data_IF_587412768254
#
_entry.id   IF_587412768254
#
_cell.length_a   1.000
_cell.length_b   1.000
_cell.length_c   1.000
_cell.angle_alpha   90.00
_cell.angle_beta   90.00
_cell.angle_gamma   90.00
#
_symmetry.space_group_name_H-M   'P 1'
#
loop_
_entity.id
_entity.type
_entity.pdbx_description
1 polymer ?
#
# COMPACT_ATOMS: atom_id res chain seq x y z
N UNK A 1 -9.53 -7.44 -48.65
CA UNK A 1 -8.70 -5.91 -48.05
C UNK A 1 -9.63 -5.80 -46.93
N UNK A 2 -11.07 -5.45 -46.87
CA UNK A 2 -12.52 -5.18 -45.82
C UNK A 2 -11.63 -6.42 -44.59
N UNK A 3 -12.12 -7.69 -44.78
CA UNK A 3 -11.68 -8.56 -43.72
C UNK A 3 -10.37 -8.45 -42.84
N UNK A 4 -9.40 -8.32 -43.64
CA UNK A 4 -7.98 -7.67 -43.58
C UNK A 4 -8.20 -6.62 -41.97
N UNK A 5 -8.85 -5.71 -43.22
CA UNK A 5 -8.94 -4.38 -41.93
C UNK A 5 -9.76 -4.01 -40.81
N UNK A 6 -11.06 -5.17 -41.16
CA UNK A 6 -11.50 -5.34 -39.05
C UNK A 6 -10.55 -6.40 -38.78
N UNK A 7 -10.20 -7.49 -38.59
CA UNK A 7 -8.89 -7.49 -37.93
C UNK A 7 -8.18 -7.38 -37.53
N UNK A 8 -7.31 -6.07 -37.83
CA UNK A 8 -6.13 -5.35 -37.61
C UNK A 8 -7.31 -4.57 -37.02
N UNK A 9 -8.47 -4.23 -36.64
CA UNK A 9 -8.69 -3.05 -36.17
C UNK A 9 -8.89 -3.68 -34.62
N UNK A 10 -9.71 -5.15 -34.98
CA UNK A 10 -9.87 -6.29 -33.51
C UNK A 10 -8.61 -5.91 -32.84
N UNK A 11 -7.53 -6.22 -33.24
CA UNK A 11 -6.02 -6.61 -32.67
C UNK A 11 -5.79 -4.82 -31.86
N UNK A 12 -6.18 -4.01 -32.69
CA UNK A 12 -5.78 -2.58 -31.90
C UNK A 12 -6.72 -2.16 -30.74
N UNK A 13 -7.99 -3.00 -30.51
CA UNK A 13 -8.89 -2.29 -29.68
C UNK A 13 -8.32 -3.49 -28.35
N UNK A 14 -7.76 -4.78 -28.91
CA UNK A 14 -7.00 -5.63 -27.62
C UNK A 14 -6.17 -4.76 -27.18
N UNK A 15 -5.31 -4.26 -27.62
CA UNK A 15 -3.67 -3.99 -27.11
C UNK A 15 -4.13 -2.56 -26.13
N UNK A 16 -5.53 -2.27 -25.71
CA UNK A 16 -5.36 -1.23 -24.73
C UNK A 16 -5.86 -1.30 -23.63
N UNK A 17 -6.13 -3.05 -23.16
CA UNK A 17 -7.07 -2.76 -21.80
C UNK A 17 -5.91 -3.45 -20.63
N UNK A 18 -4.54 -3.53 -20.86
CA UNK A 18 -4.02 -3.61 -19.77
C UNK A 18 -3.02 -2.81 -18.77
N UNK A 19 -3.46 -1.99 -17.64
CA UNK A 19 -3.26 -0.84 -17.28
C UNK A 19 -2.21 -1.24 -15.52
N UNK A 20 -1.53 -1.17 -15.08
CA UNK A 20 -0.59 -0.99 -13.69
C UNK A 20 -0.50 0.42 -13.23
N UNK A 21 -1.32 0.35 -12.71
CA UNK A 21 -0.61 1.80 -11.30
C UNK A 21 -0.46 1.30 -9.90
N UNK A 22 0.33 2.62 -9.82
CA UNK A 22 1.22 2.57 -8.96
C UNK A 22 0.53 3.44 -7.57
N UNK A 23 0.18 3.21 -6.55
CA UNK A 23 -0.57 3.17 -5.70
C UNK A 23 0.60 3.54 -4.33
N UNK A 24 0.16 4.26 -3.55
CA UNK A 24 1.23 5.17 -2.59
C UNK A 24 2.79 5.07 -3.11
N UNK A 25 3.46 4.60 -1.98
CA UNK A 25 4.89 4.88 -2.61
C UNK A 25 5.44 3.83 -3.78
N UNK A 26 6.43 4.54 -4.35
CA UNK A 26 6.78 3.47 -5.28
C UNK A 26 8.12 3.45 -4.48
N UNK A 27 8.86 2.30 -4.02
CA UNK A 27 10.15 2.01 -3.73
C UNK A 27 10.80 1.12 -4.19
N UNK A 28 12.29 1.31 -4.10
CA UNK A 28 13.20 1.21 -5.00
C UNK A 28 13.39 -0.25 -4.28
N UNK A 29 13.80 -1.31 -5.47
CA UNK A 29 14.55 -2.31 -5.01
C UNK A 29 15.29 -2.83 -4.56
N UNK A 30 16.17 -1.80 -4.03
CA UNK A 30 17.03 -1.95 -3.26
C UNK A 30 16.64 -1.33 -1.47
N UNK A 31 15.45 -1.13 -1.45
CA UNK A 31 14.92 -0.28 -0.16
C UNK A 31 15.57 -0.93 1.39
N UNK A 32 15.34 -2.24 1.35
CA UNK A 32 16.33 -3.25 2.59
C UNK A 32 17.70 -2.18 2.56
N UNK A 33 18.28 -2.54 1.76
CA UNK A 33 19.87 -1.55 2.04
C UNK A 33 19.81 0.02 2.36
N UNK A 34 19.26 0.43 1.67
CA UNK A 34 19.01 1.80 1.80
C UNK A 34 18.14 2.19 3.58
N UNK A 35 17.68 1.16 3.33
CA UNK A 35 16.75 1.50 5.19
C UNK A 35 17.69 1.23 6.51
N UNK A 36 18.40 0.02 5.89
CA UNK A 36 19.76 -0.29 7.25
C UNK A 36 20.82 0.86 7.49
N UNK A 37 20.71 1.89 6.73
CA UNK A 37 21.47 2.61 7.26
C UNK A 37 20.66 3.73 8.00
N UNK A 38 19.58 3.48 7.94
CA UNK A 38 19.01 5.13 8.50
C UNK A 38 18.88 5.21 10.12
N UNK A 39 19.30 6.12 10.64
CA UNK A 39 19.34 6.28 12.30
C UNK A 39 18.18 7.50 12.74
N UNK A 40 17.97 8.41 11.40
CA UNK A 40 16.88 9.72 11.89
C UNK A 40 16.30 9.84 11.43
N UNK A 41 14.81 10.48 12.09
CA UNK A 41 14.00 10.67 11.65
C UNK A 41 13.98 11.68 9.75
N UNK A 42 15.27 12.39 9.84
CA UNK A 42 15.51 13.15 9.11
C UNK A 42 16.14 12.44 7.65
N UNK A 43 17.36 11.37 7.85
CA UNK A 43 17.59 10.65 6.77
C UNK A 43 15.92 10.20 6.47
N UNK A 44 15.52 9.20 6.98
CA UNK A 44 13.68 9.03 6.84
C UNK A 44 13.48 9.85 5.61
N UNK A 45 13.03 10.75 6.23
CA UNK A 45 12.10 11.61 5.39
C UNK A 45 12.89 12.56 4.08
N UNK A 46 14.26 12.15 4.26
CA UNK A 46 15.01 12.67 2.66
C UNK A 46 15.75 11.55 1.65
N UNK A 47 15.54 10.27 2.78
CA UNK A 47 15.48 9.14 1.57
C UNK A 47 14.27 8.66 1.11
N UNK A 48 13.35 8.15 1.55
CA UNK A 48 12.00 7.75 1.52
C UNK A 48 10.84 8.83 1.07
N UNK A 49 10.75 9.92 1.81
CA UNK A 49 9.80 11.09 2.12
C UNK A 49 9.17 10.49 3.15
N UNK A 50 8.08 11.47 3.40
CA UNK A 50 6.87 11.85 4.53
C UNK A 50 6.14 10.38 4.83
N UNK A 51 6.26 9.74 6.43
CA UNK A 51 5.10 8.77 5.97
C UNK A 51 3.80 9.19 5.83
N UNK A 52 3.20 8.06 5.14
CA UNK A 52 1.60 8.12 5.22
C UNK A 52 0.91 7.97 6.40
N UNK A 53 1.20 7.27 7.03
CA UNK A 53 0.47 7.29 8.91
C UNK A 53 1.40 7.46 9.99
N UNK A 54 1.18 8.04 11.19
CA UNK A 54 2.00 8.20 12.06
C UNK A 54 1.26 7.79 12.91
N UNK A 55 1.23 6.22 14.18
CA UNK A 55 0.78 5.63 15.24
C UNK A 55 1.80 5.74 16.26
N UNK A 56 0.74 5.87 17.33
CA UNK A 56 1.97 6.02 18.72
C UNK A 56 1.14 4.90 19.79
N UNK A 57 1.92 4.34 19.30
CA UNK A 57 1.96 2.58 20.60
C UNK A 57 3.22 1.94 21.16
N UNK A 58 3.35 2.85 22.62
CA UNK A 58 4.50 3.45 23.13
C UNK A 58 5.47 3.85 22.44
N UNK A 59 6.53 3.94 21.14
CA UNK A 59 7.46 4.57 20.30
C UNK A 59 6.18 4.71 19.07
N UNK A 60 6.37 5.65 18.64
CA UNK A 60 5.57 6.71 17.32
C UNK A 60 6.12 5.42 16.42
N UNK A 61 5.13 4.96 15.80
CA UNK A 61 5.35 4.02 14.61
C UNK A 61 5.52 4.78 12.90
N UNK A 62 5.99 5.51 12.41
CA UNK A 62 5.75 5.97 10.74
C UNK A 62 5.74 4.91 9.97
N UNK A 63 4.51 4.73 9.12
CA UNK A 63 4.07 3.89 7.97
C UNK A 63 4.30 4.42 6.63
N UNK A 64 4.68 3.41 5.89
CA UNK A 64 4.97 3.91 4.15
C UNK A 64 4.22 2.15 3.72
N UNK A 65 3.28 2.83 2.52
CA UNK A 65 2.88 1.54 1.83
C UNK A 65 2.55 2.28 0.28
N UNK A 66 3.17 1.19 -0.15
CA UNK A 66 3.28 0.92 -1.91
C UNK A 66 2.43 -0.47 -2.09
N UNK A 67 2.14 0.13 -3.33
CA UNK A 67 1.35 -1.34 -4.30
C UNK A 67 0.72 -1.06 -5.49
N UNK A 68 0.98 -1.99 -6.44
CA UNK A 68 0.94 -2.12 -7.97
C UNK A 68 -0.94 -2.83 -8.14
N UNK A 69 -1.67 -1.37 -8.26
CA UNK A 69 -3.17 -2.17 -9.29
C UNK A 69 -3.07 -2.39 -10.25
N UNK A 70 -3.78 -3.76 -10.84
CA UNK A 70 -3.72 -3.99 -11.93
C UNK A 70 -5.17 -3.64 -12.64
N UNK A 71 -5.52 -3.57 -14.03
CA UNK A 71 -6.62 -3.30 -14.14
C UNK A 71 -6.64 -3.93 -15.94
N UNK A 72 -7.53 -4.82 -15.60
CA UNK A 72 -7.43 -6.23 -16.64
C UNK A 72 -8.80 -5.99 -17.60
N UNK A 73 -9.26 -4.24 -18.31
CA UNK A 73 -10.49 -4.25 -18.66
C UNK A 73 -11.89 -4.22 -17.86
N UNK A 74 -13.04 -5.26 -17.99
CA UNK A 74 -14.03 -5.34 -17.21
C UNK A 74 -13.96 -6.48 -16.15
N UNK A 75 -12.80 -6.83 -16.09
CA UNK A 75 -12.00 -7.75 -15.11
C UNK A 75 -11.69 -6.68 -13.22
N UNK A 76 -12.28 -7.72 -12.37
CA UNK A 76 -11.97 -7.03 -10.94
C UNK A 76 -10.40 -7.21 -10.97
N UNK A 77 -10.23 -5.49 -10.13
CA UNK A 77 -8.77 -5.14 -10.24
C UNK A 77 -8.59 -6.05 -9.27
N UNK A 78 -6.56 -6.22 -9.76
CA UNK A 78 -5.98 -6.90 -8.72
C UNK A 78 -4.51 -6.25 -8.26
N UNK A 79 -4.62 -6.62 -7.17
CA UNK A 79 -3.25 -5.94 -6.02
C UNK A 79 -2.02 -6.74 -6.18
N UNK A 80 -0.93 -6.32 -6.46
CA UNK A 80 0.54 -7.01 -6.39
C UNK A 80 1.31 -6.19 -5.78
N UNK A 81 2.71 -6.77 -5.62
CA UNK A 81 4.06 -6.10 -4.90
C UNK A 81 3.37 -5.17 -3.85
N UNK A 82 2.73 -5.79 -2.76
CA UNK A 82 2.44 -4.72 -1.62
C UNK A 82 3.27 -4.67 -1.18
N UNK A 83 4.09 -3.57 -0.87
CA UNK A 83 5.14 -3.35 0.55
C UNK A 83 5.14 -2.75 1.51
N UNK A 84 5.14 -2.84 2.64
CA UNK A 84 4.92 -1.75 3.74
C UNK A 84 6.11 -1.85 4.38
N UNK A 85 6.65 -0.54 4.87
CA UNK A 85 8.03 -0.07 5.56
C UNK A 85 7.31 0.34 7.10
N UNK A 86 7.69 -0.26 8.05
CA UNK A 86 7.46 0.35 9.13
C UNK A 86 9.15 0.98 10.13
N UNK A 87 8.65 1.79 10.32
CA UNK A 87 9.98 2.31 11.32
C UNK A 87 9.24 2.87 12.27
N UNK A 88 9.69 2.34 13.68
CA UNK A 88 9.72 3.10 15.09
C UNK A 88 10.68 3.76 15.32
N UNK A 89 10.06 4.75 16.10
CA UNK A 89 10.86 6.66 16.24
C UNK A 89 10.64 6.64 17.38
N UNK A 90 11.76 6.89 18.58
CA UNK A 90 11.72 7.50 19.70
C UNK A 90 12.31 8.58 19.35
N UNK A 91 11.70 10.14 19.81
CA UNK A 91 12.18 11.44 19.76
C UNK A 91 12.51 11.71 18.07
N UNK A 92 13.76 11.99 17.69
CA UNK A 92 13.98 11.93 16.45
C UNK A 92 14.96 10.86 15.45
N UNK A 93 14.91 9.52 16.27
CA UNK A 93 15.89 8.46 16.00
C UNK A 93 15.51 7.58 15.66
N UNK A 94 15.36 7.05 14.95
CA UNK A 94 14.93 5.38 14.34
C UNK A 94 15.20 4.42 15.03
N UNK A 95 14.81 3.48 15.75
CA UNK A 95 15.50 2.71 16.37
C UNK A 95 15.05 1.42 16.08
N UNK A 96 14.34 1.15 14.98
CA UNK A 96 13.47 -0.34 14.43
C UNK A 96 13.17 0.05 13.07
N UNK A 97 13.53 -0.86 11.98
CA UNK A 97 12.61 -0.83 10.77
C UNK A 97 12.25 -1.92 10.65
N UNK A 98 11.47 -2.47 9.70
CA UNK A 98 10.97 -3.66 9.31
C UNK A 98 9.73 -3.41 7.91
N UNK A 99 10.63 -4.01 7.05
CA UNK A 99 9.81 -4.32 5.56
C UNK A 99 8.67 -5.54 5.61
N UNK A 100 7.83 -5.11 5.33
CA UNK A 100 6.94 -6.55 4.90
C UNK A 100 6.23 -6.59 3.17
N UNK A 101 6.41 -7.94 3.06
CA UNK A 101 5.77 -7.99 1.50
C UNK A 101 4.55 -8.75 1.34
N UNK A 102 3.92 -8.60 0.26
CA UNK A 102 2.78 -9.60 -0.02
C UNK A 102 2.30 -10.45 0.81
N UNK A 103 3.26 -11.67 0.99
CA UNK A 103 3.25 -13.14 1.79
C UNK A 103 3.34 -12.89 3.15
N UNK A 104 3.91 -11.74 3.85
CA UNK A 104 3.97 -11.37 5.06
C UNK A 104 2.54 -10.69 5.13
N UNK A 105 1.76 -10.03 4.72
CA UNK A 105 1.00 -9.18 5.34
C UNK A 105 -0.35 -10.14 5.31
N UNK A 106 -1.22 -9.34 6.00
CA UNK A 106 -2.16 -10.76 5.87
C UNK A 106 -3.17 -10.07 4.71
N UNK A 107 -3.90 -11.85 4.45
CA UNK A 107 -4.62 -10.94 3.51
C UNK A 107 -6.15 -10.36 3.74
N UNK A 108 -6.48 -9.29 3.59
CA UNK A 108 -7.76 -8.37 3.59
C UNK A 108 -8.64 -9.41 2.80
N UNK A 109 -9.39 -10.08 3.44
CA UNK A 109 -11.09 -10.04 2.61
C UNK A 109 -11.79 -9.33 2.79
N UNK A 110 -12.13 -8.27 1.88
CA UNK A 110 -13.38 -7.11 2.07
C UNK A 110 -14.46 -8.39 2.73
N UNK A 111 -14.84 -8.61 3.77
CA UNK A 111 -15.75 -9.26 3.85
C UNK A 111 -16.92 -7.85 4.30
N UNK A 112 -17.98 -8.44 3.51
CA UNK A 112 -19.01 -7.66 3.45
C UNK A 112 -19.93 -7.66 4.73
N UNK A 113 -19.72 -8.82 5.30
CA UNK A 113 -20.40 -8.73 7.14
C UNK A 113 -19.66 -7.96 8.61
N UNK A 114 -21.16 -7.07 8.86
CA UNK A 114 -20.67 -6.31 10.12
C UNK A 114 -19.91 -6.95 10.97
N UNK A 115 -18.48 -6.02 10.81
CA UNK A 115 -17.64 -6.32 12.09
C UNK A 115 -17.99 -6.47 13.65
N UNK A 116 -18.20 -7.81 13.89
CA UNK A 116 -18.57 -7.85 15.19
C UNK A 116 -17.03 -7.62 15.60
N UNK A 117 -16.59 -6.32 16.51
CA UNK A 117 -15.58 -6.47 17.16
C UNK A 117 -15.39 -7.38 18.76
N UNK A 118 -14.52 -7.94 18.60
CA UNK A 118 -14.43 -9.37 19.58
C UNK A 118 -13.59 -8.16 20.56
N UNK A 119 -14.36 -8.31 21.96
CA UNK A 119 -13.68 -7.55 23.30
C UNK A 119 -13.00 -8.59 23.43
N UNK A 120 -11.27 -7.69 23.95
CA UNK A 120 -9.94 -7.75 24.03
C UNK A 120 -8.99 -9.00 23.18
N UNK A 121 -8.72 -8.02 22.30
CA UNK A 121 -7.74 -9.08 21.81
C UNK A 121 -6.75 -7.72 21.56
N UNK A 122 -5.29 -7.62 21.97
CA UNK A 122 -4.51 -6.85 21.54
C UNK A 122 -3.80 -6.93 20.48
N UNK A 123 -4.92 -5.94 19.80
CA UNK A 123 -4.49 -5.89 18.39
C UNK A 123 -3.28 -5.12 17.64
N UNK A 124 -2.27 -6.05 17.17
CA UNK A 124 -1.20 -5.83 16.84
C UNK A 124 -1.20 -4.03 15.93
N UNK A 125 -0.51 -2.89 16.33
CA UNK A 125 -0.41 -2.74 15.58
C UNK A 125 -0.76 -2.61 13.81
N UNK A 126 -0.41 -3.28 13.10
CA UNK A 126 -0.09 -3.42 11.66
C UNK A 126 -2.29 -3.77 11.53
N UNK A 127 -2.89 -4.76 12.91
CA UNK A 127 -4.02 -5.16 12.37
C UNK A 127 -4.63 -3.74 12.16
N UNK A 128 -4.75 -2.54 13.35
CA UNK A 128 -5.33 -1.53 13.64
C UNK A 128 -5.50 -0.87 12.56
N UNK A 129 -3.76 -0.33 11.91
CA UNK A 129 -3.55 0.09 10.35
C UNK A 129 -4.94 -0.23 9.17
N UNK A 130 -4.64 -1.54 9.41
CA UNK A 130 -5.55 -2.51 7.72
C UNK A 130 -6.93 -1.96 7.90
N UNK A 131 -7.38 -1.91 9.41
CA UNK A 131 -8.79 -1.42 9.92
C UNK A 131 -8.94 -0.35 9.72
N UNK A 132 -8.40 0.68 9.87
CA UNK A 132 -8.52 1.85 9.18
C UNK A 132 -8.38 2.38 7.84
N UNK A 133 -7.29 2.42 7.36
CA UNK A 133 -7.07 2.15 5.80
C UNK A 133 -8.46 2.00 5.08
N UNK A 134 -9.25 1.02 5.35
CA UNK A 134 -10.89 0.83 4.45
C UNK A 134 -11.59 1.57 4.72
N UNK A 135 -11.41 2.74 6.00
CA UNK A 135 -13.11 3.86 6.53
C UNK A 135 -12.17 5.03 6.42
N UNK A 136 -11.45 5.75 5.35
CA UNK A 136 -11.06 6.88 4.65
C UNK A 136 -11.81 6.83 3.33
N UNK A 137 -13.35 6.75 3.39
CA UNK A 137 -14.38 7.46 2.31
C UNK A 137 -14.34 8.99 2.97
N UNK A 138 -13.82 9.74 1.94
CA UNK A 138 -13.77 11.17 1.58
C UNK A 138 -15.22 11.71 1.59
N UNK A 139 -15.52 11.23 2.63
CA UNK A 139 -17.04 12.08 3.01
C UNK A 139 -17.17 13.72 3.72
N UNK A 140 -17.52 14.50 2.62
CA UNK A 140 -17.05 16.02 3.10
C UNK A 140 -16.43 16.63 2.21
N UNK A 141 -17.54 16.79 0.70
CA UNK A 141 -17.44 17.63 -0.07
C UNK A 141 -18.98 18.13 -0.80
N UNK A 142 -19.45 18.61 0.22
CA UNK A 142 -20.94 18.69 -0.74
C UNK A 142 -21.68 19.26 0.05
N UNK A 143 -21.35 21.33 0.02
CA UNK A 143 -22.34 22.06 0.78
C UNK A 143 -21.84 23.25 0.01
#
# INVERSE_FOLDING_TARGET
>A
MKKLLILVLTLIVAACTFQTKHRGYVFPDDLESQVAGIKTTAQLQDKIGDPLAKTVYGDTVWIYYGMDENYRGPLPHTYDNKTVLLAWVRGNQVVKTQILHDKDLPEITMDDDETQIPAAVELNAIQELFNNIGRFSPAGMGQ
#
